data_IF_346808063529
#
_entry.id   IF_346808063529
#
_cell.length_a   1.000
_cell.length_b   1.000
_cell.length_c   1.000
_cell.angle_alpha   90.00
_cell.angle_beta   90.00
_cell.angle_gamma   90.00
#
_symmetry.space_group_name_H-M   'P 1'
#
loop_
_entity.id
_entity.type
_entity.pdbx_description
1 polymer ?
#
# COMPACT_ATOMS: atom_id res chain seq x y z
N UNK A 1 35.88 7.35 4.75
CA UNK A 1 35.23 7.02 3.22
C UNK A 1 35.80 7.28 2.18
N UNK A 2 35.80 5.59 1.94
CA UNK A 2 36.57 4.81 0.84
C UNK A 2 35.54 4.72 -0.59
N UNK A 3 35.10 6.37 -1.19
CA UNK A 3 34.26 5.91 -2.68
C UNK A 3 35.22 5.16 -3.41
N UNK A 4 36.59 5.18 -3.16
CA UNK A 4 37.77 4.67 -4.41
C UNK A 4 37.61 2.93 -4.18
N UNK A 5 37.34 2.30 -3.01
CA UNK A 5 37.02 1.11 -3.59
C UNK A 5 35.75 0.58 -4.52
N UNK A 6 34.85 1.41 -4.37
CA UNK A 6 33.59 1.53 -5.65
C UNK A 6 34.19 1.59 -6.61
N UNK A 7 35.04 1.99 -7.06
CA UNK A 7 35.39 2.17 -8.53
C UNK A 7 36.73 1.35 -8.85
N UNK A 8 37.68 1.22 -7.92
CA UNK A 8 39.01 0.17 -7.86
C UNK A 8 38.21 -1.18 -8.53
N UNK A 9 39.00 -1.33 -9.66
CA UNK A 9 38.59 -2.74 -10.24
C UNK A 9 39.64 -4.00 -9.48
N UNK A 10 40.83 -3.97 -8.90
CA UNK A 10 41.09 -4.73 -7.69
C UNK A 10 40.02 -5.44 -6.76
N UNK A 11 39.12 -4.88 -6.24
CA UNK A 11 38.58 -5.11 -4.98
C UNK A 11 36.67 -5.65 -6.00
N UNK A 12 36.97 -6.95 -5.72
CA UNK A 12 35.84 -7.92 -6.46
C UNK A 12 34.52 -7.61 -5.47
N UNK A 13 33.14 -8.05 -6.29
CA UNK A 13 32.44 -8.99 -5.30
C UNK A 13 32.73 -10.30 -4.56
N UNK A 14 32.21 -10.70 -3.62
CA UNK A 14 32.23 -11.99 -2.96
C UNK A 14 31.57 -12.71 -4.49
N UNK A 15 32.45 -14.06 -4.43
CA UNK A 15 32.39 -14.97 -5.48
C UNK A 15 30.98 -16.28 -4.86
N UNK A 16 30.00 -16.92 -5.60
CA UNK A 16 29.26 -17.45 -5.10
C UNK A 16 29.57 -18.82 -5.81
N UNK A 17 29.68 -20.46 -5.34
CA UNK A 17 29.83 -21.10 -5.73
C UNK A 17 28.96 -21.85 -6.90
N UNK A 18 28.85 -22.42 -8.04
CA UNK A 18 27.75 -22.51 -9.13
C UNK A 18 26.59 -23.94 -8.02
N UNK A 19 25.53 -23.19 -8.50
CA UNK A 19 24.27 -24.53 -8.07
C UNK A 19 23.35 -24.98 -8.98
N UNK A 20 22.60 -25.74 -9.10
CA UNK A 20 21.52 -25.85 -9.90
C UNK A 20 20.21 -26.04 -9.45
N UNK A 21 19.79 -25.51 -7.98
CA UNK A 21 18.77 -24.64 -7.16
C UNK A 21 18.80 -24.00 -6.47
N UNK A 22 17.91 -23.71 -5.88
CA UNK A 22 17.58 -22.81 -4.28
C UNK A 22 17.80 -21.60 -3.98
N UNK A 23 18.19 -20.52 -3.20
CA UNK A 23 18.80 -19.94 -2.82
C UNK A 23 19.94 -19.97 -3.80
N UNK A 24 21.40 -20.76 -3.28
CA UNK A 24 22.53 -21.09 -3.59
C UNK A 24 22.67 -20.78 -5.48
N UNK A 25 21.70 -21.51 -5.87
CA UNK A 25 21.16 -21.14 -7.51
C UNK A 25 20.98 -19.69 -7.74
N UNK A 26 20.42 -18.66 -7.15
CA UNK A 26 19.65 -17.60 -7.32
C UNK A 26 20.95 -16.73 -7.29
N UNK A 27 21.76 -17.21 -6.35
CA UNK A 27 23.21 -16.03 -5.82
C UNK A 27 24.10 -16.06 -7.31
N UNK A 28 24.42 -17.63 -7.10
CA UNK A 28 25.30 -17.88 -8.92
C UNK A 28 25.18 -17.18 -9.60
N UNK A 29 23.38 -16.88 -9.93
CA UNK A 29 22.92 -16.89 -11.18
C UNK A 29 23.02 -14.91 -11.17
N UNK A 30 22.86 -14.07 -10.54
CA UNK A 30 22.38 -13.14 -10.61
C UNK A 30 23.46 -12.19 -10.72
N UNK A 31 23.22 -10.75 -11.77
CA UNK A 31 24.29 -10.15 -11.47
C UNK A 31 25.33 -9.77 -10.73
N UNK A 32 24.20 -9.25 -9.02
CA UNK A 32 24.53 -8.69 -8.10
C UNK A 32 26.07 -9.52 -7.48
N UNK A 33 25.97 -10.83 -7.29
CA UNK A 33 27.42 -11.74 -6.77
C UNK A 33 28.44 -12.14 -8.15
N UNK A 34 28.19 -11.40 -9.37
CA UNK A 34 29.22 -11.43 -10.22
C UNK A 34 30.23 -10.26 -10.57
N UNK A 35 31.40 -10.65 -11.44
CA UNK A 35 32.65 -9.74 -11.90
C UNK A 35 32.47 -9.91 -13.79
N UNK A 36 33.59 -9.11 -13.92
CA UNK A 36 34.10 -9.36 -15.57
C UNK A 36 32.69 -9.66 -16.32
N UNK A 37 32.81 -10.46 -17.53
CA UNK A 37 31.82 -11.19 -18.48
C UNK A 37 30.23 -11.53 -18.04
N UNK A 38 30.71 -12.22 -16.90
CA UNK A 38 29.13 -12.83 -16.18
C UNK A 38 28.76 -11.29 -15.87
N UNK A 39 28.72 -10.45 -14.90
CA UNK A 39 28.36 -9.52 -14.99
C UNK A 39 27.72 -8.67 -15.81
N UNK A 40 28.63 -8.34 -17.20
CA UNK A 40 27.96 -7.59 -18.16
C UNK A 40 26.89 -8.38 -18.51
N UNK A 41 27.04 -9.53 -18.93
CA UNK A 41 25.41 -10.59 -19.06
C UNK A 41 24.54 -10.54 -18.44
N UNK A 42 24.65 -11.06 -17.15
CA UNK A 42 23.64 -10.69 -16.15
C UNK A 42 22.93 -9.29 -15.93
N UNK A 43 24.07 -8.35 -15.87
CA UNK A 43 23.14 -7.09 -16.06
C UNK A 43 22.74 -6.50 -17.25
N UNK A 44 22.55 -7.03 -18.46
CA UNK A 44 21.98 -6.67 -19.59
C UNK A 44 20.72 -7.54 -19.60
N UNK A 45 20.84 -8.67 -19.10
CA UNK A 45 19.43 -9.26 -18.51
C UNK A 45 18.48 -8.18 -17.59
N UNK A 46 19.06 -7.95 -16.66
CA UNK A 46 18.55 -7.16 -15.36
C UNK A 46 18.13 -5.76 -16.20
N UNK A 47 18.54 -4.65 -16.84
CA UNK A 47 18.70 -3.69 -17.89
C UNK A 47 17.30 -3.58 -19.18
N UNK A 48 17.36 -4.75 -19.61
CA UNK A 48 16.40 -4.82 -20.60
C UNK A 48 14.59 -5.37 -19.80
N UNK A 49 15.01 -6.20 -18.57
CA UNK A 49 13.77 -5.79 -18.11
C UNK A 49 12.79 -4.52 -18.04
N UNK A 50 14.25 -3.91 -16.82
CA UNK A 50 13.57 -2.40 -16.25
C UNK A 50 13.66 -1.57 -17.31
N UNK A 51 14.02 -1.86 -18.83
CA UNK A 51 13.51 -1.12 -19.62
C UNK A 51 12.38 -1.23 -20.06
N UNK A 52 11.72 -1.95 -19.46
CA UNK A 52 10.08 -2.46 -20.09
C UNK A 52 8.98 -2.09 -19.26
N UNK A 53 9.86 -1.33 -17.76
CA UNK A 53 8.98 -1.62 -16.56
C UNK A 53 9.04 0.50 -16.82
N UNK A 54 7.74 0.86 -16.99
CA UNK A 54 7.65 2.30 -16.64
C UNK A 54 7.53 2.63 -15.29
N UNK A 55 8.71 3.38 -14.62
CA UNK A 55 8.24 4.16 -13.69
C UNK A 55 7.19 4.43 -12.91
N UNK A 56 6.36 5.15 -13.98
CA UNK A 56 5.16 5.83 -13.71
C UNK A 56 4.20 5.06 -13.30
N UNK A 57 4.27 3.81 -13.80
CA UNK A 57 3.48 2.94 -13.43
C UNK A 57 3.52 1.97 -12.30
N UNK A 58 4.69 2.45 -11.76
CA UNK A 58 5.43 1.66 -10.30
C UNK A 58 4.77 2.92 -9.25
N UNK A 59 4.48 4.61 -9.50
CA UNK A 59 3.79 5.48 -8.45
C UNK A 59 2.71 4.72 -7.71
N UNK A 60 2.01 3.67 -7.17
CA UNK A 60 0.82 3.23 -6.65
C UNK A 60 1.37 2.64 -5.53
N UNK A 61 -0.17 2.80 -4.62
CA UNK A 61 0.06 2.17 -3.24
C UNK A 61 0.00 0.28 -3.25
N UNK A 62 -0.10 0.54 -2.24
CA UNK A 62 0.89 -1.17 -1.71
C UNK A 62 1.94 -1.77 -1.51
N UNK A 63 2.38 -2.69 -1.31
CA UNK A 63 3.19 -3.40 -0.90
C UNK A 63 4.33 -3.75 -2.29
N UNK A 64 5.75 -2.93 -2.46
CA UNK A 64 6.74 -2.44 -3.38
C UNK A 64 6.93 -3.49 -4.13
N UNK A 65 7.12 -4.69 -3.50
CA UNK A 65 7.10 -5.97 -3.99
C UNK A 65 6.58 -6.84 -4.86
N UNK A 66 4.82 -6.53 -4.39
CA UNK A 66 4.17 -6.32 -4.90
C UNK A 66 3.61 -5.99 -6.27
N UNK A 67 3.94 -4.63 -6.18
CA UNK A 67 3.51 -3.64 -7.31
C UNK A 67 4.44 -3.74 -8.53
N UNK A 68 6.16 -4.25 -7.64
CA UNK A 68 7.17 -4.91 -8.71
C UNK A 68 6.68 -5.92 -9.88
N UNK A 69 6.35 -6.98 -9.11
CA UNK A 69 5.75 -8.07 -9.39
C UNK A 69 4.96 -8.34 -10.17
N UNK A 70 3.61 -7.41 -10.11
CA UNK A 70 2.68 -7.40 -11.25
C UNK A 70 2.83 -6.61 -12.21
N UNK A 71 3.97 -5.59 -12.47
CA UNK A 71 4.70 -4.96 -13.23
C UNK A 71 5.37 -6.14 -14.49
N UNK A 72 6.31 -7.00 -13.62
CA UNK A 72 6.74 -7.90 -14.18
C UNK A 72 6.27 -9.30 -14.56
N UNK A 73 4.88 -9.31 -14.79
CA UNK A 73 3.67 -9.42 -15.07
C UNK A 73 3.81 -11.16 -14.34
N UNK A 74 3.80 -11.18 -13.13
CA UNK A 74 4.12 -12.48 -12.27
C UNK A 74 2.57 -12.14 -11.44
N UNK A 75 2.42 -12.70 -10.16
CA UNK A 75 1.56 -12.81 -9.82
C UNK A 75 1.87 -11.71 -8.30
N UNK A 76 0.91 -11.20 -7.85
CA UNK A 76 1.15 -10.24 -6.68
C UNK A 76 2.08 -10.80 -5.49
N UNK A 77 1.23 -12.31 -5.42
CA UNK A 77 1.23 -12.95 -3.68
C UNK A 77 2.85 -13.41 -3.98
N UNK A 78 3.49 -13.89 -5.05
CA UNK A 78 4.70 -13.87 -4.44
C UNK A 78 5.68 -12.68 -4.10
N UNK A 79 5.25 -11.79 -3.45
CA UNK A 79 5.81 -10.96 -2.22
C UNK A 79 6.18 -11.54 -1.21
N UNK A 80 5.47 -12.92 -0.30
CA UNK A 80 5.72 -13.05 0.54
C UNK A 80 6.87 -14.21 0.73
N UNK A 81 6.75 -14.87 -0.68
CA UNK A 81 7.83 -15.56 -0.91
C UNK A 81 9.32 -14.51 -1.51
N UNK A 82 9.12 -13.94 -2.30
CA UNK A 82 10.21 -12.58 -2.17
C UNK A 82 10.79 -12.28 -0.37
N UNK A 83 9.91 -11.95 0.33
CA UNK A 83 10.19 -11.42 1.56
C UNK A 83 10.94 -12.71 2.71
N UNK A 84 11.05 -13.60 2.16
CA UNK A 84 11.27 -14.90 2.73
C UNK A 84 12.72 -15.27 2.53
N UNK A 85 13.05 -15.00 1.06
CA UNK A 85 14.53 -15.53 0.17
C UNK A 85 14.97 -14.14 0.78
N UNK A 86 14.56 -12.66 0.85
CA UNK A 86 15.49 -11.87 0.84
C UNK A 86 15.62 -11.88 2.57
N UNK A 87 15.58 -12.57 3.44
CA UNK A 87 16.06 -12.53 4.87
C UNK A 87 17.44 -13.56 4.42
N UNK A 88 17.84 -14.21 3.50
CA UNK A 88 18.59 -15.09 3.69
C UNK A 88 19.26 -15.05 2.75
N UNK A 89 19.26 -13.59 1.65
CA UNK A 89 19.63 -13.42 0.06
C UNK A 89 21.34 -13.52 0.05
N UNK A 90 21.99 -12.70 0.84
CA UNK A 90 23.43 -12.43 1.41
C UNK A 90 24.16 -13.63 1.33
N UNK A 91 25.09 -13.80 0.05
CA UNK A 91 25.72 -15.29 0.44
C UNK A 91 26.49 -15.75 1.76
N UNK A 92 26.23 -14.70 2.32
CA UNK A 92 27.20 -14.49 4.21
C UNK A 92 26.29 -15.11 5.30
N UNK A 93 24.81 -15.55 4.76
CA UNK A 93 23.76 -15.54 5.63
C UNK A 93 23.02 -16.90 5.09
N UNK A 94 22.91 -17.75 6.33
CA UNK A 94 22.59 -19.11 5.93
C UNK A 94 21.14 -19.37 5.62
N UNK A 95 20.94 -20.05 4.83
CA UNK A 95 19.92 -19.91 3.89
C UNK A 95 18.62 -20.57 5.05
N UNK A 96 17.50 -19.84 5.50
CA UNK A 96 16.44 -20.03 6.31
C UNK A 96 15.24 -21.11 5.43
N UNK A 97 14.96 -22.11 6.76
CA UNK A 97 13.54 -23.18 6.14
C UNK A 97 12.79 -22.40 5.23
N UNK A 98 12.43 -22.94 4.34
CA UNK A 98 10.77 -22.71 3.76
C UNK A 98 11.82 -21.79 2.43
N UNK A 99 13.02 -21.05 2.45
CA UNK A 99 13.79 -20.11 1.37
C UNK A 99 13.95 -20.90 -0.04
N UNK A 100 14.62 -22.21 0.21
CA UNK A 100 14.51 -22.91 -1.49
C UNK A 100 13.47 -23.27 -2.15
N UNK A 101 12.22 -23.56 -1.57
CA UNK A 101 11.12 -23.85 -1.41
C UNK A 101 10.07 -22.55 -2.05
N UNK A 102 10.55 -21.61 -1.73
CA UNK A 102 10.29 -20.19 -2.25
C UNK A 102 10.57 -19.84 -3.40
N UNK A 103 12.24 -20.43 -3.61
CA UNK A 103 12.91 -19.73 -4.99
C UNK A 103 12.32 -20.52 -5.89
N UNK A 104 11.78 -21.64 -5.48
CA UNK A 104 11.07 -22.95 -6.57
C UNK A 104 10.01 -22.02 -6.41
N UNK A 105 8.87 -22.01 -6.19
CA UNK A 105 7.85 -21.17 -6.30
C UNK A 105 8.04 -19.74 -7.24
N UNK A 106 8.87 -19.02 -7.16
CA UNK A 106 9.33 -17.90 -7.77
C UNK A 106 9.82 -17.96 -8.81
N UNK A 107 10.89 -19.38 -9.30
CA UNK A 107 10.65 -19.55 -10.37
C UNK A 107 9.37 -20.09 -11.71
N UNK A 108 8.82 -21.09 -11.03
CA UNK A 108 7.23 -21.00 -11.44
C UNK A 108 6.93 -20.15 -12.19
N UNK A 109 6.73 -19.53 -10.74
CA UNK A 109 6.01 -17.96 -11.48
C UNK A 109 6.59 -17.12 -12.85
N UNK A 110 7.55 -17.31 -13.05
CA UNK A 110 8.71 -16.58 -14.29
C UNK A 110 8.62 -17.47 -15.38
N UNK A 111 7.85 -19.04 -15.32
CA UNK A 111 7.50 -19.90 -16.14
C UNK A 111 8.40 -21.56 -15.87
N UNK A 112 9.15 -21.20 -15.10
CA UNK A 112 9.57 -22.56 -14.41
C UNK A 112 11.24 -23.00 -14.93
N UNK A 113 11.72 -22.47 -15.58
CA UNK A 113 12.74 -22.76 -16.29
C UNK A 113 14.05 -21.57 -15.48
N UNK A 114 14.96 -22.85 -15.34
CA UNK A 114 15.70 -22.21 -14.27
C UNK A 114 17.44 -21.98 -14.73
N UNK A 115 17.11 -20.36 -15.43
CA UNK A 115 18.71 -19.76 -16.38
C UNK A 115 19.08 -18.60 -16.01
N UNK A 116 19.91 -18.20 -16.37
CA UNK A 116 20.51 -16.79 -15.56
C UNK A 116 19.09 -15.35 -15.80
N UNK A 117 17.95 -15.55 -16.74
CA UNK A 117 17.03 -14.97 -17.36
C UNK A 117 16.15 -15.15 -15.68
N UNK A 118 15.87 -16.01 -15.53
CA UNK A 118 15.00 -16.12 -14.23
C UNK A 118 15.81 -15.58 -13.43
N UNK A 119 17.09 -15.97 -12.69
CA UNK A 119 17.50 -16.12 -12.11
C UNK A 119 17.81 -13.73 -11.45
N UNK A 120 17.87 -13.55 -12.64
CA UNK A 120 18.07 -11.67 -12.71
C UNK A 120 16.80 -11.44 -12.68
N UNK A 121 15.37 -12.30 -12.73
CA UNK A 121 14.43 -11.30 -12.34
C UNK A 121 14.01 -11.46 -11.54
N UNK A 122 14.01 -13.00 -10.82
CA UNK A 122 13.98 -13.06 -9.34
C UNK A 122 14.45 -12.40 -8.40
N UNK A 123 16.35 -12.19 -8.71
CA UNK A 123 16.63 -11.37 -8.21
C UNK A 123 16.10 -9.87 -7.98
N UNK A 124 16.05 -9.24 -9.35
CA UNK A 124 15.31 -7.89 -9.11
C UNK A 124 14.33 -7.72 -7.79
N UNK A 125 13.29 -8.60 -7.90
CA UNK A 125 12.80 -8.44 -6.74
C UNK A 125 13.53 -8.93 -4.92
N UNK A 126 14.02 -9.67 -5.47
CA UNK A 126 14.54 -9.78 -4.10
C UNK A 126 15.78 -9.07 -3.72
N UNK A 127 16.14 -8.08 -4.20
CA UNK A 127 17.16 -6.53 -3.88
C UNK A 127 15.91 -5.68 -3.58
N UNK A 128 14.75 -5.77 -4.68
CA UNK A 128 13.68 -4.63 -4.35
C UNK A 128 13.86 -4.11 -2.82
N UNK A 129 12.98 -5.85 -2.37
CA UNK A 129 12.51 -5.75 -1.07
C UNK A 129 12.69 -4.93 0.64
N UNK A 130 14.22 -5.40 0.61
CA UNK A 130 14.81 -4.69 1.67
C UNK A 130 14.90 -3.16 1.56
N UNK A 131 15.68 -2.91 0.20
CA UNK A 131 15.75 -1.21 -0.25
C UNK A 131 14.59 -0.46 0.08
N UNK A 132 13.36 -0.90 -0.76
CA UNK A 132 12.34 -0.33 -1.42
C UNK A 132 11.66 -0.04 0.33
N UNK A 133 11.85 -1.01 1.03
CA UNK A 133 11.43 -0.96 2.59
C UNK A 133 12.27 0.03 3.10
N UNK A 134 13.28 0.10 3.44
CA UNK A 134 14.44 1.36 4.10
C UNK A 134 13.67 2.57 3.18
N UNK A 135 13.55 2.84 2.07
CA UNK A 135 13.16 4.17 1.27
C UNK A 135 11.81 4.15 1.70
N UNK A 136 11.18 3.79 2.05
CA UNK A 136 9.57 3.89 2.72
C UNK A 136 9.72 4.46 4.14
N UNK A 137 10.56 3.69 4.73
CA UNK A 137 10.97 4.31 6.20
C UNK A 137 11.73 5.45 6.56
N UNK A 138 12.16 5.51 4.90
CA UNK A 138 12.93 7.29 5.26
C UNK A 138 14.36 7.18 5.46
N UNK A 139 14.95 5.67 5.34
CA UNK A 139 16.51 5.47 5.28
C UNK A 139 17.14 6.16 3.95
N UNK A 140 18.52 6.52 4.41
CA UNK A 140 19.15 7.35 3.71
C UNK A 140 20.41 7.25 3.64
N UNK A 141 21.20 6.35 3.53
CA UNK A 141 20.89 5.37 2.40
C UNK A 141 19.55 4.14 2.70
N UNK A 142 19.11 3.94 1.90
CA UNK A 142 18.00 2.62 1.99
C UNK A 142 19.61 1.41 2.01
N UNK A 143 20.18 0.93 1.73
CA UNK A 143 21.09 0.18 1.91
C UNK A 143 22.73 0.74 2.49
N UNK A 144 23.42 0.80 3.53
CA UNK A 144 23.90 1.62 4.40
C UNK A 144 25.52 1.29 4.05
N UNK A 145 25.34 -0.22 3.77
CA UNK A 145 26.80 -0.95 3.34
C UNK A 145 26.57 -1.63 2.31
N UNK A 146 27.83 -2.15 1.88
CA UNK A 146 28.31 -3.21 0.64
C UNK A 146 29.26 -3.93 0.87
N UNK A 147 29.75 -5.24 0.32
CA UNK A 147 30.64 -6.09 0.67
C UNK A 147 31.66 -5.99 -0.74
N UNK A 148 33.04 -6.23 -0.46
CA UNK A 148 34.00 -6.43 -1.39
C UNK A 148 34.99 -7.21 -1.06
N UNK A 149 35.88 -7.86 -1.61
CA UNK A 149 36.81 -8.60 -1.62
C UNK A 149 38.36 -7.54 -2.02
N UNK A 150 39.28 -7.49 -1.34
CA UNK A 150 40.07 -6.87 -1.43
C UNK A 150 41.36 -7.66 -2.31
N UNK A 151 42.07 -6.91 -2.96
CA UNK A 151 43.12 -7.71 -3.78
C UNK A 151 43.93 -8.77 -2.89
N UNK A 152 44.02 -8.82 -1.26
CA UNK A 152 44.77 -9.93 -0.74
C UNK A 152 43.32 -10.77 -0.37
N UNK A 153 42.20 -10.91 -0.76
CA UNK A 153 41.41 -12.17 -0.54
C UNK A 153 40.88 -11.95 0.75
N UNK A 154 40.66 -10.40 1.49
CA UNK A 154 40.22 -9.90 2.62
C UNK A 154 38.61 -9.69 2.68
N UNK A 155 37.77 -9.64 2.89
CA UNK A 155 35.97 -8.96 2.67
C UNK A 155 36.63 -7.70 3.54
N UNK A 156 36.10 -6.49 2.69
CA UNK A 156 36.22 -4.89 3.43
C UNK A 156 34.70 -4.87 2.77
N UNK A 157 33.96 -4.25 4.16
CA UNK A 157 33.26 -3.73 4.08
C UNK A 157 32.83 -2.09 3.70
N UNK A 158 32.45 -1.68 3.16
CA UNK A 158 32.51 -0.30 2.19
C UNK A 158 30.95 -0.03 2.58
N UNK A 159 31.27 1.29 2.84
CA UNK A 159 29.96 3.08 3.22
C UNK A 159 29.65 3.39 1.87
N UNK A 160 27.90 3.06 1.67
CA UNK A 160 27.56 3.43 0.54
C UNK A 160 26.89 5.11 0.89
N UNK A 161 27.57 5.76 1.79
CA UNK A 161 26.46 6.98 2.32
C UNK A 161 26.81 8.16 1.67
N UNK A 162 27.76 8.76 0.68
CA UNK A 162 27.65 9.13 -0.43
C UNK A 162 27.54 8.48 -1.58
N UNK A 163 26.91 7.56 -1.60
CA UNK A 163 26.85 6.66 -3.22
C UNK A 163 25.99 6.09 -2.81
N UNK A 164 24.45 5.90 -2.29
CA UNK A 164 23.36 5.38 -2.05
C UNK A 164 23.23 4.21 -2.82
N UNK A 165 23.25 4.36 -4.39
CA UNK A 165 23.53 3.46 -5.15
C UNK A 165 24.05 2.74 -5.75
N UNK A 166 25.25 2.65 -5.33
CA UNK A 166 26.58 2.31 -5.53
C UNK A 166 27.48 3.09 -6.65
N UNK A 167 28.32 3.10 -7.40
CA UNK A 167 29.10 3.66 -8.14
C UNK A 167 29.92 2.63 -9.16
N UNK A 168 30.32 3.59 -10.48
CA UNK A 168 30.98 2.58 -11.39
C UNK A 168 30.20 2.10 -12.17
N UNK A 169 31.12 0.21 -12.35
CA UNK A 169 30.05 -0.86 -12.96
C UNK A 169 29.31 -1.29 -12.32
N UNK A 170 29.31 -1.04 -11.14
CA UNK A 170 28.34 -1.68 -10.01
C UNK A 170 27.37 -1.25 -9.67
N UNK A 171 27.30 0.24 -9.99
CA UNK A 171 25.75 1.23 -9.91
C UNK A 171 24.82 0.29 -9.92
N UNK A 172 23.72 0.80 -9.33
CA UNK A 172 21.86 0.24 -9.12
C UNK A 172 21.54 0.78 -10.48
N UNK A 173 21.08 -0.09 -11.41
CA UNK A 173 20.09 0.37 -12.73
C UNK A 173 18.99 0.69 -12.40
N UNK A 174 18.75 0.31 -11.03
CA UNK A 174 17.10 0.64 -10.81
C UNK A 174 16.95 1.78 -9.65
N UNK A 175 17.77 2.61 -10.10
CA UNK A 175 17.57 3.78 -8.99
C UNK A 175 16.13 4.59 -8.92
N UNK A 176 15.57 4.73 -10.55
CA UNK A 176 14.53 5.18 -10.53
C UNK A 176 13.19 4.93 -10.18
N UNK A 177 13.28 3.40 -10.40
CA UNK A 177 12.05 2.02 -10.06
C UNK A 177 12.06 2.14 -8.86
N UNK A 178 12.78 2.10 -7.80
CA UNK A 178 13.38 2.04 -6.23
C UNK A 178 12.64 3.25 -5.67
N UNK A 179 12.95 4.48 -6.12
CA UNK A 179 12.37 5.92 -5.80
C UNK A 179 11.37 5.85 -5.97
N UNK A 180 10.41 5.43 -7.42
CA UNK A 180 9.38 5.40 -8.15
C UNK A 180 8.37 4.19 -6.96
N UNK A 181 8.67 2.69 -7.04
CA UNK A 181 7.93 2.66 -5.38
C UNK A 181 7.81 2.77 -3.99
N UNK A 182 8.92 3.60 -3.96
CA UNK A 182 8.95 4.14 -2.58
C UNK A 182 7.65 5.24 -2.19
N UNK A 183 8.08 6.02 -3.51
CA UNK A 183 6.84 7.16 -3.81
C UNK A 183 5.42 6.44 -4.13
N UNK A 184 5.22 5.56 -4.23
CA UNK A 184 3.96 5.22 -4.49
C UNK A 184 3.66 4.20 -3.17
N UNK A 185 4.29 4.29 -2.29
CA UNK A 185 3.80 2.91 -1.32
C UNK A 185 3.68 4.33 -0.14
N UNK A 186 3.80 5.61 -0.39
CA UNK A 186 3.54 6.77 0.36
C UNK A 186 2.29 7.58 -0.16
N UNK A 187 1.83 7.36 -1.34
CA UNK A 187 1.30 8.31 -1.77
C UNK A 187 -0.21 8.59 -1.33
N UNK A 188 -0.74 8.07 -0.75
CA UNK A 188 -2.44 7.93 0.27
C UNK A 188 -1.86 9.12 1.28
N UNK A 189 -0.62 8.43 2.42
CA UNK A 189 0.05 9.62 3.32
C UNK A 189 0.47 11.12 3.04
N UNK A 190 0.99 10.90 1.87
CA UNK A 190 1.44 12.26 1.58
C UNK A 190 -0.17 13.14 1.22
N UNK A 191 -0.85 12.33 0.43
CA UNK A 191 -2.59 13.17 0.29
C UNK A 191 -3.32 13.87 1.56
N UNK A 192 -2.96 13.77 2.47
CA UNK A 192 -2.78 13.88 3.75
C UNK A 192 -1.83 14.97 4.83
N UNK A 193 -1.37 15.59 3.87
CA UNK A 193 -0.08 16.69 3.97
C UNK A 193 -1.00 18.08 3.98
N UNK A 194 -1.70 18.03 2.56
CA UNK A 194 -2.80 18.66 1.94
C UNK A 194 -4.12 18.58 2.51
N UNK A 195 -5.40 19.15 2.21
CA UNK A 195 -6.43 19.09 2.63
C UNK A 195 -7.22 17.98 1.61
N UNK A 196 -7.74 16.98 1.84
CA UNK A 196 -8.14 15.77 1.05
C UNK A 196 -9.95 15.50 0.90
N UNK A 197 -10.73 16.03 0.50
CA UNK A 197 -11.61 15.68 0.62
C UNK A 197 -11.82 13.91 -0.45
N UNK A 198 -12.59 13.42 0.12
CA UNK A 198 -12.59 11.50 0.03
C UNK A 198 -13.86 11.25 -0.21
N UNK A 199 -13.95 11.21 -1.71
CA UNK A 199 -15.55 10.34 -2.00
C UNK A 199 -15.59 9.06 -1.42
N UNK A 200 -16.39 8.34 -1.18
CA UNK A 200 -16.58 7.09 -0.46
C UNK A 200 -17.72 6.04 -2.18
N UNK A 201 -16.96 5.36 -2.56
CA UNK A 201 -17.77 4.56 -3.40
C UNK A 201 -18.26 2.78 -2.81
N UNK A 202 -19.05 2.42 -3.99
CA UNK A 202 -19.95 1.03 -3.16
C UNK A 202 -19.67 0.01 -4.31
N UNK A 203 -19.01 0.42 -5.16
CA UNK A 203 -18.98 -0.60 -6.55
C UNK A 203 -17.98 0.15 -7.49
N UNK A 204 -17.72 -0.39 -8.69
CA UNK A 204 -16.33 0.19 -9.59
C UNK A 204 -16.90 1.04 -10.28
N UNK A 205 -18.02 1.65 -11.02
CA UNK A 205 -18.49 2.44 -11.66
C UNK A 205 -18.84 3.75 -10.91
N UNK A 206 -19.10 3.35 -9.44
CA UNK A 206 -19.24 4.69 -8.62
C UNK A 206 -17.31 5.32 -8.10
N UNK A 207 -16.84 4.37 -8.07
CA UNK A 207 -15.37 5.24 -7.76
C UNK A 207 -14.89 5.26 -8.81
N UNK A 208 -15.01 4.46 -10.29
CA UNK A 208 -14.10 5.29 -11.96
C UNK A 208 -14.84 6.64 -12.07
N UNK A 209 -15.95 7.13 -11.63
CA UNK A 209 -16.77 8.04 -12.05
C UNK A 209 -16.10 9.12 -11.08
N UNK A 210 -15.42 9.09 -9.54
CA UNK A 210 -15.14 9.86 -8.90
C UNK A 210 -14.02 10.13 -9.44
N UNK A 211 -12.97 9.33 -9.86
CA UNK A 211 -11.63 9.81 -10.17
C UNK A 211 -11.74 10.21 -12.00
N UNK A 212 -12.55 10.02 -12.73
CA UNK A 212 -12.85 10.97 -13.77
C UNK A 212 -13.43 12.35 -13.50
N UNK A 213 -14.02 12.29 -12.23
CA UNK A 213 -14.39 13.79 -11.81
C UNK A 213 -12.98 14.48 -11.04
N UNK A 214 -11.78 13.59 -11.04
CA UNK A 214 -10.94 13.90 -10.64
C UNK A 214 -10.60 14.27 -9.20
N UNK A 215 -11.38 13.18 -7.95
CA UNK A 215 -10.69 13.29 -6.97
C UNK A 215 -9.46 12.29 -6.77
N UNK A 216 -8.62 12.68 -5.93
CA UNK A 216 -7.13 12.38 -6.16
C UNK A 216 -7.07 10.43 -5.31
N UNK A 217 -8.05 10.34 -4.67
CA UNK A 217 -8.44 9.16 -4.31
C UNK A 217 -9.67 8.55 -3.74
N UNK A 218 -10.33 7.57 -3.30
CA UNK A 218 -11.49 6.91 -3.39
C UNK A 218 -11.77 6.06 -2.05
N UNK A 219 -12.05 6.11 -1.02
CA UNK A 219 -12.88 5.52 0.05
C UNK A 219 -13.77 4.45 -0.31
N UNK A 220 -14.09 3.35 0.23
CA UNK A 220 -15.25 2.49 0.10
C UNK A 220 -16.46 3.18 1.31
N UNK A 221 -17.24 2.36 1.19
CA UNK A 221 -18.06 2.64 2.48
C UNK A 221 -19.19 1.74 2.78
N UNK A 222 -18.99 1.06 4.38
CA UNK A 222 -20.25 -0.16 4.57
C UNK A 222 -21.25 -0.34 4.16
N UNK A 223 -21.97 0.87 3.97
CA UNK A 223 -23.26 0.85 4.15
C UNK A 223 -23.88 0.48 2.79
N UNK A 224 -23.34 1.03 1.60
CA UNK A 224 -23.22 1.00 0.03
C UNK A 224 -22.96 -0.62 -0.42
N UNK A 225 -22.13 -1.30 0.74
CA UNK A 225 -21.66 -2.40 0.19
C UNK A 225 -22.40 -3.60 0.57
N UNK A 226 -22.87 -3.16 1.92
CA UNK A 226 -23.83 -4.43 2.84
C UNK A 226 -25.08 -4.20 2.26
N UNK A 227 -25.91 -2.97 1.74
CA UNK A 227 -26.84 -2.39 1.46
C UNK A 227 -26.85 -3.36 0.13
N UNK A 228 -25.83 -3.20 -0.93
CA UNK A 228 -26.00 -3.58 -2.35
C UNK A 228 -26.24 -4.89 -2.42
N UNK A 229 -25.78 -5.87 -1.07
CA UNK A 229 -26.17 -7.15 -1.44
C UNK A 229 -26.96 -7.46 -0.32
N UNK A 230 -27.95 -6.80 0.16
CA UNK A 230 -28.88 -7.32 1.18
C UNK A 230 -28.89 -7.46 2.50
N UNK A 231 -27.78 -6.89 2.90
CA UNK A 231 -27.24 -7.11 4.16
C UNK A 231 -27.44 -5.78 4.82
N UNK A 232 -27.39 -5.97 6.12
CA UNK A 232 -27.46 -4.54 7.08
C UNK A 232 -26.33 -4.32 7.42
N UNK A 233 -25.73 -3.03 7.43
CA UNK A 233 -24.69 -2.53 7.84
C UNK A 233 -23.97 -3.01 9.23
N UNK A 234 -22.71 -2.47 9.73
CA UNK A 234 -22.78 -2.77 10.82
C UNK A 234 -22.79 -3.92 11.64
N UNK A 235 -22.89 -4.60 10.81
CA UNK A 235 -23.27 -6.58 11.84
C UNK A 235 -22.03 -7.57 11.40
N UNK A 236 -20.82 -6.86 10.57
CA UNK A 236 -19.62 -7.32 10.59
C UNK A 236 -19.83 -9.09 9.20
N UNK A 237 -20.58 -8.95 8.42
CA UNK A 237 -21.33 -9.93 7.39
C UNK A 237 -20.93 -9.45 6.29
N UNK A 238 -21.06 -8.53 5.96
CA UNK A 238 -20.08 -8.18 4.70
C UNK A 238 -18.32 -7.89 4.33
N UNK A 239 -17.76 -8.93 5.21
CA UNK A 239 -16.31 -9.09 4.80
C UNK A 239 -16.00 -9.58 3.91
N UNK A 240 -16.67 -10.86 3.06
CA UNK A 240 -16.50 -11.07 1.35
C UNK A 240 -16.48 -10.13 0.49
N UNK A 241 -17.50 -9.48 0.62
CA UNK A 241 -17.80 -8.27 -0.21
C UNK A 241 -17.10 -7.01 -0.41
N UNK A 242 -16.74 -6.77 0.94
CA UNK A 242 -15.68 -5.75 1.21
C UNK A 242 -14.20 -5.77 0.29
N UNK A 243 -13.83 -7.17 0.27
CA UNK A 243 -12.65 -7.45 -0.12
C UNK A 243 -13.15 -7.62 -1.86
N UNK A 244 -14.15 -8.26 -1.91
CA UNK A 244 -13.90 -8.38 -3.74
C UNK A 244 -14.48 -7.12 -4.11
N UNK A 245 -14.88 -6.40 -3.46
CA UNK A 245 -14.92 -4.50 -4.09
C UNK A 245 -13.11 -4.40 -4.00
N UNK A 246 -12.68 -4.66 -2.98
CA UNK A 246 -11.33 -3.68 -2.48
C UNK A 246 -10.86 -4.12 -3.64
N UNK A 247 -10.61 -5.75 -4.36
CA UNK A 247 -9.59 -6.38 -5.70
C UNK A 247 -10.19 -5.37 -6.90
N UNK A 248 -11.67 -4.88 -7.19
CA UNK A 248 -11.73 -4.60 -8.14
C UNK A 248 -11.16 -3.10 -8.22
N UNK A 249 -11.26 -2.40 -7.14
CA UNK A 249 -11.32 -0.89 -6.75
C UNK A 249 -9.93 -0.36 -7.08
N UNK A 250 -8.52 -1.24 -6.33
CA UNK A 250 -6.98 -1.48 -6.64
C UNK A 250 -6.76 -1.08 -7.91
N UNK A 251 -7.58 -1.48 -9.11
CA UNK A 251 -7.44 -1.19 -10.74
C UNK A 251 -7.34 0.10 -11.07
N UNK A 252 -7.63 0.92 -10.21
CA UNK A 252 -7.74 2.58 -10.41
C UNK A 252 -6.68 3.06 -10.21
N UNK A 253 -6.33 4.43 -10.73
CA UNK A 253 -4.80 5.34 -11.18
C UNK A 253 -4.80 5.77 -9.96
N UNK A 254 -5.71 5.79 -8.94
CA UNK A 254 -5.78 6.49 -7.66
C UNK A 254 -5.57 5.48 -5.96
N UNK A 255 -4.88 6.09 -5.44
CA UNK A 255 -5.41 5.51 -3.97
C UNK A 255 -6.84 5.32 -3.63
N UNK A 256 -6.17 4.12 -2.96
CA UNK A 256 -7.91 3.51 -2.73
C UNK A 256 -7.91 3.13 -0.87
N UNK A 257 -8.72 3.26 -0.49
CA UNK A 257 -8.72 2.90 1.26
C UNK A 257 -10.33 2.52 1.24
N UNK A 258 -10.36 1.50 2.22
CA UNK A 258 -11.47 0.38 2.26
C UNK A 258 -12.08 0.60 3.79
N UNK A 259 -13.08 0.97 4.12
CA UNK A 259 -13.97 0.51 5.30
C UNK A 259 -13.80 -0.79 5.79
N UNK A 260 -13.72 -1.31 6.71
CA UNK A 260 -13.41 -2.38 7.54
C UNK A 260 -14.08 -2.52 8.67
N UNK A 261 -14.88 -2.08 8.56
CA UNK A 261 -15.83 -2.09 10.33
C UNK A 261 -14.66 -2.27 11.13
N UNK A 262 -15.33 -2.91 12.09
CA UNK A 262 -14.64 -3.47 13.17
C UNK A 262 -12.92 -3.96 13.16
N UNK A 263 -13.25 -4.15 12.03
CA UNK A 263 -11.02 -5.08 11.82
C UNK A 263 -11.29 -6.52 11.62
N UNK A 264 -12.57 -7.34 11.50
CA UNK A 264 -12.62 -8.45 12.22
C UNK A 264 -11.59 -9.81 10.54
N UNK A 265 -10.23 -10.08 11.69
CA UNK A 265 -9.00 -10.46 10.75
C UNK A 265 -7.77 -9.66 11.01
N UNK A 266 -7.81 -8.99 12.06
CA UNK A 266 -6.69 -8.01 12.45
C UNK A 266 -5.45 -8.17 11.52
N UNK A 267 -4.35 -8.49 11.94
CA UNK A 267 -3.51 -8.57 11.02
C UNK A 267 -3.00 -9.25 9.97
N UNK A 268 -4.01 -10.44 9.83
CA UNK A 268 -4.19 -11.16 8.39
C UNK A 268 -4.50 -10.31 7.44
N UNK A 269 -6.08 -9.79 8.08
CA UNK A 269 -6.61 -8.35 6.59
C UNK A 269 -5.69 -7.48 6.46
N UNK A 270 -5.05 -6.88 7.28
CA UNK A 270 -4.20 -5.75 7.20
C UNK A 270 -3.19 -6.16 5.75
N UNK A 271 -2.62 -7.87 6.18
CA UNK A 271 -1.65 -7.73 5.03
C UNK A 271 -2.31 -8.19 3.72
N UNK A 272 -3.06 -9.25 3.85
CA UNK A 272 -3.73 -9.37 2.45
C UNK A 272 -4.53 -8.16 1.76
N UNK A 273 -5.35 -7.06 2.64
CA UNK A 273 -5.24 -5.89 2.14
C UNK A 273 -4.65 -4.95 0.94
N UNK A 274 -3.23 -4.80 1.82
CA UNK A 274 -1.91 -4.36 1.38
C UNK A 274 -1.25 -4.98 0.55
N UNK A 275 -1.02 -6.70 0.37
CA UNK A 275 -0.84 -7.09 -0.68
C UNK A 275 -1.73 -6.29 -2.15
N UNK A 276 -3.41 -6.71 -1.69
CA UNK A 276 -4.03 -6.61 -2.90
C UNK A 276 -3.63 -5.04 -3.47
N UNK A 277 -3.22 -3.83 -2.69
CA UNK A 277 -3.02 -2.81 -3.30
C UNK A 277 -3.66 -1.94 -2.71
N UNK A 278 -4.13 -1.89 -1.66
CA UNK A 278 -5.03 -1.18 -0.96
C UNK A 278 -4.29 -0.16 0.12
N UNK A 279 -4.42 1.52 -0.28
CA UNK A 279 -3.70 2.27 0.44
C UNK A 279 -3.65 2.83 1.99
N UNK A 280 -5.27 2.23 2.31
CA UNK A 280 -5.18 2.43 3.89
C UNK A 280 -6.70 1.85 3.86
N UNK A 281 -6.94 1.86 5.22
CA UNK A 281 -8.55 1.13 5.62
C UNK A 281 -8.84 2.79 6.75
N UNK A 282 -10.50 2.40 7.33
CA UNK A 282 -10.85 2.66 8.69
C UNK A 282 -11.52 1.75 9.01
N UNK A 283 -10.92 1.72 10.41
CA UNK A 283 -10.87 0.59 11.42
C UNK A 283 -11.77 1.43 13.06
N UNK A 284 -13.08 0.72 13.23
CA UNK A 284 -13.89 1.16 13.77
C UNK A 284 -13.95 0.84 15.18
N UNK A 285 -14.30 1.74 16.21
CA UNK A 285 -14.24 0.78 18.27
C UNK A 285 -15.82 0.83 17.93
N UNK A 286 -16.66 1.72 17.28
CA UNK A 286 -18.24 1.11 17.60
C UNK A 286 -18.33 -0.62 16.90
N UNK A 287 -19.71 -1.19 17.72
CA UNK A 287 -19.98 -2.36 18.16
C UNK A 287 -21.52 -2.26 18.36
N UNK A 288 -22.36 -2.48 17.14
CA UNK A 288 -24.10 -2.55 17.08
C UNK A 288 -24.65 -1.30 18.54
N UNK A 289 -24.78 -2.03 19.33
CA UNK A 289 -25.28 -0.83 20.34
C UNK A 289 -24.45 -0.30 21.48
N UNK A 290 -22.96 0.02 20.84
CA UNK A 290 -21.76 0.14 21.92
C UNK A 290 -20.55 0.77 21.24
N UNK A 291 -20.01 0.73 21.95
CA UNK A 291 -17.99 0.91 21.71
C UNK A 291 -17.24 -0.03 22.38
N UNK A 292 -16.20 -0.79 21.66
CA UNK A 292 -14.87 -1.88 22.26
C UNK A 292 -14.40 -1.02 23.39
N UNK A 293 -14.14 -1.56 24.20
CA UNK A 293 -12.60 -1.41 24.98
C UNK A 293 -11.59 -0.49 24.30
N UNK A 294 -11.03 0.50 24.49
CA UNK A 294 -10.16 1.23 24.18
C UNK A 294 -9.04 0.33 23.95
N UNK A 295 -8.13 -0.58 25.15
CA UNK A 295 -7.12 -1.28 25.08
C UNK A 295 -7.88 -1.95 23.88
N UNK A 296 -8.58 -2.65 23.43
CA UNK A 296 -8.60 -3.87 22.98
C UNK A 296 -8.91 -3.34 21.47
N UNK A 297 -9.39 -2.14 21.26
CA UNK A 297 -9.33 -1.63 19.64
C UNK A 297 -8.19 -1.10 19.53
N UNK A 298 -7.11 -0.42 20.50
CA UNK A 298 -5.65 -0.12 20.61
C UNK A 298 -4.79 -1.38 19.68
N UNK A 299 -5.11 -2.78 20.43
CA UNK A 299 -4.49 -3.81 19.64
C UNK A 299 -4.85 -4.15 17.97
N UNK A 300 -6.39 -4.12 18.01
CA UNK A 300 -6.32 -4.02 16.84
C UNK A 300 -5.45 -3.27 15.98
N UNK A 301 -5.72 -1.91 15.92
CA UNK A 301 -4.97 -1.21 15.28
C UNK A 301 -3.13 -1.58 15.37
N UNK A 302 -2.62 -1.96 16.23
CA UNK A 302 -1.75 -2.06 16.44
C UNK A 302 -0.97 -3.32 15.56
N UNK A 303 -1.77 -4.58 15.29
CA UNK A 303 -1.79 -5.56 14.25
C UNK A 303 -1.61 -5.36 13.12
N UNK A 304 -2.65 -4.43 12.70
CA UNK A 304 -2.96 -3.83 11.48
C UNK A 304 -1.32 -3.25 10.78
N UNK A 305 -1.33 -2.25 11.75
CA UNK A 305 0.72 -1.50 11.60
C UNK A 305 1.38 -2.56 11.87
N UNK A 306 1.38 -3.78 12.18
CA UNK A 306 2.60 -4.52 12.25
C UNK A 306 2.23 -5.64 11.34
N UNK A 307 1.63 -5.70 11.00
CA UNK A 307 1.04 -6.78 9.66
C UNK A 307 1.65 -5.99 8.11
N UNK A 308 1.30 -4.40 8.37
CA UNK A 308 1.38 -3.90 7.08
C UNK A 308 1.72 -2.32 7.51
N UNK A 309 3.00 -2.38 7.89
CA UNK A 309 3.27 -0.92 7.87
C UNK A 309 3.23 0.49 7.30
N UNK A 310 2.93 0.14 5.58
CA UNK A 310 2.91 0.87 4.48
C UNK A 310 1.26 0.87 4.32
N UNK A 311 0.38 0.56 5.04
CA UNK A 311 -1.06 0.77 5.03
C UNK A 311 -1.01 1.89 6.05
N UNK A 312 -1.97 3.00 5.67
CA UNK A 312 -2.64 3.83 6.20
C UNK A 312 -3.75 3.60 7.52
N UNK A 313 -3.38 3.72 8.43
CA UNK A 313 -4.09 3.48 9.03
C UNK A 313 -5.57 4.16 9.89
N UNK A 314 -6.38 4.60 9.73
CA UNK A 314 -7.23 5.61 9.56
C UNK A 314 -8.56 5.08 11.04
N UNK A 315 -7.87 4.98 12.18
CA UNK A 315 -9.14 4.76 13.40
C UNK A 315 -10.18 5.55 12.99
N UNK A 316 -11.29 4.76 13.83
CA UNK A 316 -12.77 5.80 13.83
C UNK A 316 -12.95 5.33 14.86
N UNK A 317 -13.69 6.92 15.40
CA UNK A 317 -13.74 6.36 17.37
C UNK A 317 -14.93 6.98 16.71
N UNK A 318 -16.16 5.79 16.94
CA UNK A 318 -17.90 6.07 16.87
C UNK A 318 -18.76 6.66 18.09
N UNK A 319 -18.10 7.31 19.41
CA UNK A 319 -19.06 8.08 20.27
C UNK A 319 -19.67 8.82 20.05
N UNK A 320 -19.59 9.64 18.67
CA UNK A 320 -20.49 10.56 18.49
C UNK A 320 -21.53 10.42 17.63
N UNK A 321 -21.16 9.08 16.67
CA UNK A 321 -21.81 8.28 15.50
C UNK A 321 -22.91 7.74 16.37
N UNK A 322 -22.96 6.84 17.53
CA UNK A 322 -24.12 6.39 17.93
C UNK A 322 -24.48 6.97 18.89
N UNK A 323 -24.19 7.99 19.37
CA UNK A 323 -24.86 8.79 20.52
C UNK A 323 -24.43 8.22 21.80
N UNK A 324 -23.13 7.36 21.92
CA UNK A 324 -22.63 6.82 23.40
C UNK A 324 -22.20 7.99 24.32
N UNK A 325 -22.66 7.91 25.07
CA UNK A 325 -21.23 9.07 26.10
C UNK A 325 -20.72 8.08 26.39
N UNK A 326 -19.57 8.39 26.44
CA UNK A 326 -18.27 7.69 26.99
C UNK A 326 -17.60 8.96 28.03
N UNK A 327 -16.14 8.71 28.25
CA UNK A 327 -15.78 9.33 29.39
C UNK A 327 -14.52 10.33 28.08
N UNK A 328 -14.07 9.93 27.45
CA UNK A 328 -13.84 11.00 26.31
C UNK A 328 -13.15 10.34 25.19
N UNK A 329 -13.79 11.23 23.82
CA UNK A 329 -13.38 10.85 22.70
C UNK A 329 -11.79 11.08 21.95
N UNK A 330 -11.45 12.27 22.87
CA UNK A 330 -9.74 12.27 22.50
C UNK A 330 -9.15 11.34 23.21
N UNK A 331 -9.44 10.60 24.42
CA UNK A 331 -8.34 10.14 24.96
C UNK A 331 -8.35 8.53 24.28
N UNK A 332 -9.70 8.25 23.55
CA UNK A 332 -9.86 7.00 22.87
C UNK A 332 -8.89 7.10 21.24
N UNK A 333 -9.33 8.37 20.68
CA UNK A 333 -8.40 8.95 19.83
C UNK A 333 -6.64 8.93 20.01
N UNK A 334 -6.10 9.46 21.28
CA UNK A 334 -4.78 9.38 21.52
C UNK A 334 -4.04 7.92 21.73
N UNK A 335 -5.19 7.15 22.37
CA UNK A 335 -5.02 5.52 22.53
C UNK A 335 -4.68 4.58 20.92
N UNK A 336 -5.36 5.39 19.81
CA UNK A 336 -5.29 4.91 19.10
C UNK A 336 -3.82 4.76 18.22
N UNK A 337 -3.78 6.80 18.24
CA UNK A 337 -2.50 7.14 17.89
C UNK A 337 -1.30 6.44 18.33
N UNK A 338 -1.22 6.18 19.61
CA UNK A 338 0.02 5.17 20.61
C UNK A 338 0.45 4.04 20.31
N UNK A 339 -1.10 3.39 19.11
CA UNK A 339 -1.17 2.28 19.02
C UNK A 339 -0.64 2.20 17.37
N UNK A 340 -0.20 3.20 16.76
CA UNK A 340 0.27 3.84 15.19
C UNK A 340 -0.99 3.87 14.26
N UNK A 341 -1.92 4.67 14.45
CA UNK A 341 -2.96 4.98 13.88
C UNK A 341 -1.99 6.34 12.62
N UNK A 342 -2.36 6.02 11.80
CA UNK A 342 -1.76 7.23 10.64
C UNK A 342 -2.73 8.60 10.88
N UNK A 343 -3.83 8.14 11.18
CA UNK A 343 -5.28 9.32 11.36
C UNK A 343 -6.23 8.93 12.20
N UNK A 344 -7.19 9.80 12.62
CA UNK A 344 -8.34 9.69 13.21
C UNK A 344 -9.49 10.27 12.70
N UNK A 345 -10.33 9.27 12.56
CA UNK A 345 -12.09 9.77 12.37
C UNK A 345 -12.89 9.99 13.10
N UNK A 346 -13.45 10.82 13.79
CA UNK A 346 -14.64 10.99 14.57
C UNK A 346 -15.62 11.60 13.87
N UNK A 347 -16.58 10.67 12.93
CA UNK A 347 -18.04 10.75 12.66
C UNK A 347 -18.96 11.24 13.56
N UNK A 348 -19.84 12.32 12.92
CA UNK A 348 -20.93 12.87 14.05
C UNK A 348 -20.52 14.01 14.80
N UNK A 349 -19.42 14.47 14.70
CA UNK A 349 -18.90 15.84 14.82
C UNK A 349 -19.54 17.12 14.58
N UNK A 350 -20.12 17.86 14.89
CA UNK A 350 -20.88 19.08 14.63
C UNK A 350 -20.19 20.03 15.33
N UNK A 351 -20.09 20.34 16.17
CA UNK A 351 -19.36 21.34 17.53
C UNK A 351 -17.59 21.53 16.93
N UNK A 352 -17.87 22.58 16.56
CA UNK A 352 -16.36 23.66 15.85
C UNK A 352 -15.57 23.62 17.11
N UNK A 353 -16.38 23.57 18.31
CA UNK A 353 -15.21 23.41 19.62
C UNK A 353 -14.76 22.29 19.70
N UNK A 354 -15.28 21.35 19.05
CA UNK A 354 -14.96 20.02 19.71
C UNK A 354 -14.07 19.41 18.50
N UNK A 355 -14.31 19.78 17.29
CA UNK A 355 -13.25 19.46 16.02
C UNK A 355 -12.01 20.54 16.26
N UNK A 356 -11.67 21.57 16.75
CA UNK A 356 -10.66 22.43 16.84
C UNK A 356 -9.73 21.78 18.27
N UNK A 357 -10.60 20.96 19.07
CA UNK A 357 -10.16 20.34 20.18
C UNK A 357 -9.04 19.76 19.60
N UNK A 358 -9.59 18.56 18.55
CA UNK A 358 -8.84 17.20 18.35
C UNK A 358 -8.39 17.69 17.29
N UNK A 359 -8.14 18.57 16.29
CA UNK A 359 -7.22 19.09 15.58
C UNK A 359 -6.06 19.42 16.44
N UNK A 360 -5.79 20.31 17.39
CA UNK A 360 -4.95 20.97 18.04
C UNK A 360 -4.75 19.33 18.80
N UNK A 361 -5.30 18.74 19.55
CA UNK A 361 -4.66 17.75 20.64
C UNK A 361 -4.01 16.55 20.17
N UNK A 362 -4.31 16.51 18.20
CA UNK A 362 -3.88 15.04 17.80
C UNK A 362 -2.57 15.18 17.01
N UNK A 363 -1.16 14.55 16.83
CA UNK A 363 -0.56 14.88 16.21
C UNK A 363 -0.91 13.76 14.39
N UNK A 364 -1.66 13.80 14.41
CA UNK A 364 -2.04 12.80 12.78
C UNK A 364 -3.17 13.58 12.84
N UNK A 365 -3.86 13.70 10.80
CA UNK A 365 -4.78 13.95 10.61
C UNK A 365 -5.40 13.53 10.93
N UNK A 366 -6.79 14.71 11.19
CA UNK A 366 -8.33 14.37 11.58
C UNK A 366 -8.80 14.11 10.34
N UNK A 367 -9.82 13.09 10.24
CA UNK A 367 -10.50 12.61 9.36
C UNK A 367 -12.47 13.37 9.97
N UNK A 368 -13.39 13.87 9.38
CA UNK A 368 -14.63 13.89 9.39
C UNK A 368 -15.40 14.34 8.18
N UNK A 369 -16.88 13.64 8.60
CA UNK A 369 -18.00 13.31 7.61
C UNK A 369 -18.09 14.66 6.93
N UNK A 370 -18.81 14.86 5.82
CA UNK A 370 -19.10 16.63 5.52
C UNK A 370 -20.49 16.99 6.51
N UNK A 371 -20.64 17.69 7.32
CA UNK A 371 -21.74 17.42 8.17
C UNK A 371 -21.56 19.28 8.39
N UNK A 372 -20.27 19.86 8.14
CA UNK A 372 -20.00 21.26 8.30
C UNK A 372 -19.47 21.87 6.38
N UNK A 373 -19.86 23.36 6.42
CA UNK A 373 -19.37 23.24 5.42
C UNK A 373 -17.68 22.89 5.33
N UNK A 374 -17.33 22.69 4.11
CA UNK A 374 -15.91 21.73 3.88
C UNK A 374 -14.78 22.71 4.12
N UNK A 375 -15.02 24.13 3.37
CA UNK A 375 -14.07 25.27 3.70
C UNK A 375 -14.02 25.60 4.92
N UNK A 376 -15.11 25.35 5.73
CA UNK A 376 -14.83 25.97 7.33
C UNK A 376 -13.92 24.19 7.78
N UNK A 377 -14.33 23.37 7.89
CA UNK A 377 -13.46 21.59 8.32
C UNK A 377 -11.84 22.19 7.84
N UNK A 378 -11.46 22.48 6.30
CA UNK A 378 -10.29 23.31 6.20
C UNK A 378 -9.64 24.17 7.33
N UNK A 379 -10.79 25.09 7.47
CA UNK A 379 -9.67 26.63 8.52
C UNK A 379 -9.70 26.15 9.50
N UNK A 380 -10.44 24.84 10.12
CA UNK A 380 -10.47 24.34 11.69
C UNK A 380 -8.98 23.54 11.46
N UNK A 381 -8.26 23.03 10.64
CA UNK A 381 -7.58 22.43 10.60
C UNK A 381 -7.83 20.91 9.95
N UNK A 382 -8.63 20.49 10.12
CA UNK A 382 -8.85 18.88 9.32
C UNK A 382 -8.38 18.69 8.06
N UNK A 383 -7.45 17.76 8.06
CA UNK A 383 -7.04 17.25 6.50
C UNK A 383 -7.68 16.09 5.76
N UNK A 384 -8.65 15.64 6.49
CA UNK A 384 -9.83 14.91 4.98
C UNK A 384 -11.31 14.83 5.83
N UNK A 385 -11.77 15.04 4.63
CA UNK A 385 -13.64 15.07 4.90
C UNK A 385 -13.61 14.21 4.02
N UNK A 386 -13.94 12.89 4.49
CA UNK A 386 -14.88 11.80 3.91
C UNK A 386 -16.50 12.37 3.92
N UNK A 387 -16.37 11.57 2.62
CA UNK A 387 -18.23 11.67 2.19
C UNK A 387 -19.16 10.82 3.14
N UNK A 388 -18.56 9.57 3.04
CA UNK A 388 -19.59 8.32 3.86
C UNK A 388 -20.37 7.59 2.83
N UNK A 389 -21.53 7.28 3.61
CA UNK A 389 -22.37 6.63 2.49
C UNK A 389 -23.83 7.81 2.11
N UNK A 390 -22.94 9.15 1.72
CA UNK A 390 -23.82 10.04 1.27
C UNK A 390 -24.10 9.70 0.04
N UNK A 391 -23.01 9.55 -1.17
CA UNK A 391 -23.08 9.82 -2.33
C UNK A 391 -24.08 8.37 -2.96
N UNK A 392 -24.28 7.40 -2.29
CA UNK A 392 -24.74 6.06 -2.44
C UNK A 392 -26.28 6.27 -1.85
N UNK A 393 -26.57 7.04 -0.71
CA UNK A 393 -27.79 7.69 -0.42
C UNK A 393 -28.36 8.59 -2.02
N UNK A 394 -27.94 9.51 -2.18
CA UNK A 394 -27.92 10.42 -3.46
C UNK A 394 -28.32 9.36 -4.70
N UNK A 395 -27.44 8.69 -5.28
CA UNK A 395 -27.82 7.57 -5.87
C UNK A 395 -28.76 7.19 -6.05
N UNK A 396 -29.31 6.40 -4.71
CA UNK A 396 -30.67 5.92 -4.41
C UNK A 396 -31.77 6.51 -4.30
N UNK A 397 -31.43 8.36 -4.22
CA UNK A 397 -33.01 8.75 -4.22
C UNK A 397 -33.02 8.74 -5.83
N UNK A 398 -31.85 9.48 -6.48
CA UNK A 398 -31.92 9.89 -7.91
C UNK A 398 -32.35 8.99 -8.68
N UNK A 399 -32.25 7.40 -8.20
CA UNK A 399 -32.70 6.19 -9.27
C UNK A 399 -34.42 6.29 -8.75
N UNK A 400 -34.81 6.04 -7.92
CA UNK A 400 -35.97 6.18 -7.62
C UNK A 400 -36.75 7.25 -8.05
N UNK A 401 -35.98 8.42 -7.92
CA UNK A 401 -36.53 9.61 -8.61
C UNK A 401 -37.37 9.63 -10.27
N UNK A 402 -36.15 9.03 -10.99
CA UNK A 402 -36.11 8.51 -12.62
C UNK A 402 -37.40 7.87 -12.57
N UNK A 403 -37.26 6.83 -12.18
CA UNK A 403 -38.42 5.66 -12.09
C UNK A 403 -39.51 5.83 -11.72
N UNK A 404 -39.35 6.96 -10.50
CA UNK A 404 -41.35 7.24 -10.57
C UNK A 404 -41.84 8.25 -11.69
N UNK A 405 -40.26 9.18 -12.05
CA UNK A 405 -41.64 10.37 -13.69
C UNK A 405 -41.40 9.21 -14.70
N UNK A 406 -40.81 8.00 -14.79
CA UNK A 406 -41.61 7.19 -15.84
C UNK A 406 -42.87 6.65 -15.78
N UNK A 407 -42.82 6.24 -14.35
CA UNK A 407 -44.39 5.73 -13.90
C UNK A 407 -45.40 6.43 -14.39
N UNK A 408 -44.86 7.82 -14.06
CA UNK A 408 -45.93 8.94 -13.65
C UNK A 408 -46.23 9.74 -15.27
N UNK A 409 -45.54 9.19 -15.68
CA UNK A 409 -45.74 10.27 -16.73
C UNK A 409 -44.93 11.56 -16.94
N UNK A 410 -43.84 12.11 -15.93
CA UNK A 410 -43.12 13.15 -16.13
C UNK A 410 -41.70 12.80 -16.80
N UNK A 411 -41.29 14.31 -16.83
CA UNK A 411 -39.82 14.18 -16.71
C UNK A 411 -38.62 13.55 -16.12
N UNK A 412 -38.12 12.67 -16.88
CA UNK A 412 -36.15 12.23 -16.41
C UNK A 412 -35.84 13.24 -16.17
N UNK A 413 -34.88 12.59 -14.70
CA UNK A 413 -33.91 14.28 -14.83
C UNK A 413 -32.93 14.28 -15.87
N UNK A 414 -32.44 15.64 -16.09
CA UNK A 414 -31.62 15.16 -17.73
C UNK A 414 -30.28 15.20 -17.00
N UNK A 415 -29.52 14.92 -15.79
CA UNK A 415 -28.19 14.79 -15.59
C UNK A 415 -27.94 13.34 -15.38
N UNK A 416 -29.01 12.31 -15.80
CA UNK A 416 -28.48 10.93 -15.89
C UNK A 416 -27.51 10.75 -16.93
N UNK A 417 -26.12 9.75 -16.66
CA UNK A 417 -25.02 9.94 -17.47
C UNK A 417 -25.75 8.66 -18.87
N UNK A 418 -25.19 8.85 -19.77
CA UNK A 418 -25.75 8.75 -20.85
C UNK A 418 -24.96 6.84 -20.95
N UNK A 419 -25.47 6.05 -21.56
CA UNK A 419 -24.81 5.18 -21.85
C UNK A 419 -23.33 4.45 -22.19
N UNK A 420 -23.11 5.36 -22.90
CA UNK A 420 -21.63 5.41 -23.80
C UNK A 420 -21.22 6.07 -22.49
N UNK A 421 -21.45 7.04 -21.75
CA UNK A 421 -20.54 7.34 -20.89
C UNK A 421 -20.16 6.54 -20.14
N UNK A 422 -21.43 5.39 -19.16
CA UNK A 422 -21.06 4.37 -18.18
C UNK A 422 -20.24 3.78 -19.00
N UNK A 423 -20.32 3.16 -19.91
CA UNK A 423 -19.80 2.17 -20.77
C UNK A 423 -18.03 2.86 -20.94
N UNK A 424 -17.79 3.44 -20.89
CA UNK A 424 -16.28 4.75 -20.72
C UNK A 424 -15.61 4.78 -19.81
N UNK A 425 -16.75 4.46 -18.32
CA UNK A 425 -15.72 4.05 -17.19
C UNK A 425 -14.95 2.33 -16.62
N UNK A 426 -15.56 1.84 -17.41
CA UNK A 426 -14.76 0.55 -17.15
C UNK A 426 -13.66 -0.38 -18.07
#
# INVERSE_FOLDING_TARGET
>A
MDHGVLLDEAYAVPSVPPASSGVAWLRAGVARFSEGADHARRRGLVERVLAGVDPAALRRPGDPVAVLAGALGVPRAVAGDVALVARCYQPHVPVVPGADEAVARLVDAFGGVWDEATANRVGLLVQACGATRALVAGASPPVPVTRRVAPGGEPVEVDLGAAWFGAGRHACPAREHALALAEGARLFHRLHEDFLVLPNAWDFASAAAFVRAGFAAVGTTSLGVAAGHGLRDGAGVARAETLALARRLVRLPVPVTVDVEAGAGGGELAAELHELGVAGVNVEDGRGDGLADPVSHAAVVRAFKEAAPGLFVNARVDAHWLGVETGSTLERARRYVDAGADGVFVPGVSDEREVARLVAALPVPVNLLAQLPVERLRELGVRRVSTGSLPFRAALGAAVRAALAVRDGGDVPDDVPGYAEVQGLV
#
